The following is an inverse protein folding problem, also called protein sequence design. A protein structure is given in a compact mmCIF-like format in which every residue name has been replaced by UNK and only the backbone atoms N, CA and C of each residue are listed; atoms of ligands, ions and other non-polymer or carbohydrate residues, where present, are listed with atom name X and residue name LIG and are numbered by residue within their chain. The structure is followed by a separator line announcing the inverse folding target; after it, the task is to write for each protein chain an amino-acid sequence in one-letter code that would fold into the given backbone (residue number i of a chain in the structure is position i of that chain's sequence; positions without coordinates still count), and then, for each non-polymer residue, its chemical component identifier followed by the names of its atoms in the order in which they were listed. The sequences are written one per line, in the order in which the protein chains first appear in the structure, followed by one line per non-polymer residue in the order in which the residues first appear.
data_IF_587266629574
#
_entry.id   IF_587266629574
#
_cell.length_a   1.000
_cell.length_b   1.000
_cell.length_c   1.000
_cell.angle_alpha   90.00
_cell.angle_beta   90.00
_cell.angle_gamma   90.00
#
_symmetry.space_group_name_H-M   'P 1'
#
loop_
_entity.id
_entity.type
_entity.pdbx_description
1 polymer ?
#
# COMPACT_ATOMS: atom_id res chain seq x y z
N UNK A 1 -6.61 2.03 16.09
CA UNK A 1 -5.78 1.43 15.76
C UNK A 1 -6.24 0.17 15.54
N UNK A 2 -5.76 -0.38 14.01
CA UNK A 2 -6.93 -1.63 13.05
C UNK A 2 -6.52 -3.07 14.35
N UNK A 3 -7.49 -3.43 14.46
CA UNK A 3 -7.54 -5.00 15.10
C UNK A 3 -7.12 -5.82 14.02
N UNK A 4 -7.05 -7.23 14.34
CA UNK A 4 -6.20 -8.14 12.92
C UNK A 4 -7.56 -8.25 12.62
N UNK A 5 -8.87 -8.58 13.45
CA UNK A 5 -10.58 -9.08 12.63
C UNK A 5 -10.84 -7.68 11.49
N UNK A 6 -10.94 -6.68 11.66
CA UNK A 6 -10.59 -5.34 10.62
C UNK A 6 -10.04 -5.86 9.62
N UNK A 7 -9.03 -6.05 9.77
CA UNK A 7 -7.76 -6.36 8.26
C UNK A 7 -8.27 -7.59 7.73
N UNK A 8 -8.60 -8.59 8.24
CA UNK A 8 -9.06 -9.76 7.85
C UNK A 8 -10.48 -9.51 7.14
N UNK A 9 -11.29 -8.76 7.63
CA UNK A 9 -12.74 -8.30 7.11
C UNK A 9 -12.28 -7.43 5.86
N UNK A 10 -11.49 -6.56 5.97
CA UNK A 10 -11.45 -5.97 4.88
C UNK A 10 -10.91 -6.23 3.55
N UNK A 11 -9.43 -7.70 3.91
CA UNK A 11 -8.82 -8.35 3.07
C UNK A 11 -9.93 -9.20 2.71
N UNK A 12 -11.08 -9.69 3.08
CA UNK A 12 -12.16 -10.86 2.43
C UNK A 12 -13.01 -9.45 1.41
N UNK A 13 -13.62 -8.68 2.42
CA UNK A 13 -14.01 -7.80 0.90
C UNK A 13 -13.21 -7.41 -0.45
N UNK A 14 -11.67 -6.91 -0.29
CA UNK A 14 -10.96 -6.76 -1.28
C UNK A 14 -10.71 -8.32 -2.17
N UNK A 15 -11.14 -9.27 -1.70
CA UNK A 15 -10.83 -10.48 -2.02
C UNK A 15 -12.21 -10.80 -2.77
N UNK A 16 -13.26 -10.83 -2.16
CA UNK A 16 -14.74 -10.23 -3.18
C UNK A 16 -14.92 -9.36 -4.18
N UNK A 17 -14.24 -8.54 -3.85
CA UNK A 17 -14.07 -7.70 -5.27
C UNK A 17 -13.26 -7.90 -6.13
N UNK A 18 -11.92 -8.81 -5.89
CA UNK A 18 -11.12 -9.54 -6.99
C UNK A 18 -9.81 -8.61 -7.48
N UNK A 19 -10.22 -7.01 -6.18
CA UNK A 19 -8.81 -5.93 -6.61
C UNK A 19 -9.46 -5.11 -5.48
N UNK A 20 -8.26 -4.16 -5.03
CA UNK A 20 -8.10 -3.05 -4.05
C UNK A 20 -9.41 -2.20 -3.89
N UNK A 21 -9.58 -1.55 -3.05
CA UNK A 21 -10.80 -0.37 -3.07
C UNK A 21 -10.12 1.13 -3.18
N UNK A 22 -11.09 2.00 -3.17
CA UNK A 22 -10.46 3.67 -3.71
C UNK A 22 -10.21 4.16 -2.64
N UNK A 23 -10.48 2.90 -1.40
CA UNK A 23 -10.30 3.68 0.25
C UNK A 23 -9.26 2.59 0.71
N UNK A 24 -8.78 1.78 0.00
CA UNK A 24 -7.87 0.74 1.09
C UNK A 24 -7.35 0.03 -0.44
N UNK A 25 -5.94 0.41 -0.26
CA UNK A 25 -5.20 -0.32 -1.53
C UNK A 25 -4.12 -1.31 -1.04
N UNK A 26 -3.60 -2.37 -1.67
CA UNK A 26 -2.87 -3.78 -0.84
C UNK A 26 -1.59 -3.46 -1.62
N UNK A 27 -0.24 -3.69 -0.68
CA UNK A 27 1.17 -3.89 -1.53
C UNK A 27 1.71 -5.26 -1.07
N UNK A 28 2.07 -5.84 -1.98
CA UNK A 28 2.90 -7.03 -1.23
C UNK A 28 4.23 -6.45 -0.64
N UNK A 29 4.31 -5.56 -0.76
CA UNK A 29 6.16 -4.96 -0.13
C UNK A 29 6.90 -5.77 -0.04
N UNK A 30 7.37 -7.24 -0.65
CA UNK A 30 7.96 -8.32 0.22
C UNK A 30 9.89 -8.51 -0.78
N UNK A 31 9.39 -7.75 -1.78
CA UNK A 31 10.46 -7.45 -2.77
C UNK A 31 10.89 -6.34 -3.27
N UNK A 32 10.86 -5.54 -2.11
CA UNK A 32 11.22 -4.15 -1.88
C UNK A 32 10.21 -2.60 -1.74
N UNK A 33 10.35 -1.75 -2.13
CA UNK A 33 9.96 -0.27 -2.06
C UNK A 33 8.41 -0.80 -3.30
N UNK A 34 7.60 -0.69 -2.68
CA UNK A 34 6.80 -0.23 -4.23
C UNK A 34 6.74 0.39 -4.64
N UNK A 35 7.25 1.23 -6.02
CA UNK A 35 7.05 2.37 -6.60
C UNK A 35 5.63 2.66 -6.44
N UNK A 36 4.55 1.81 -6.86
CA UNK A 36 3.49 2.70 -6.82
C UNK A 36 3.07 3.21 -5.41
N UNK A 37 3.53 2.98 -4.25
CA UNK A 37 3.26 3.32 -2.99
C UNK A 37 2.93 5.49 -3.23
N UNK A 38 3.85 5.83 -4.10
CA UNK A 38 4.00 7.14 -3.95
C UNK A 38 2.77 7.91 -4.78
N UNK A 39 2.12 7.15 -5.88
CA UNK A 39 1.07 7.37 -6.54
C UNK A 39 -0.35 6.96 -5.23
N UNK A 40 -0.38 5.92 -4.91
CA UNK A 40 -1.63 5.40 -3.76
C UNK A 40 -1.82 6.56 -2.93
N UNK A 41 -0.48 7.08 -2.13
CA UNK A 41 -0.68 8.24 -1.40
C UNK A 41 -1.20 9.50 -1.88
N UNK A 42 -0.95 9.98 -2.98
CA UNK A 42 -0.97 10.72 -4.00
C UNK A 42 -2.10 11.03 -4.18
N UNK A 43 -3.03 9.78 -4.56
CA UNK A 43 -4.31 9.23 -4.47
C UNK A 43 -5.24 9.47 -3.46
N UNK A 44 -4.68 8.94 -2.01
CA UNK A 44 -5.29 9.09 -0.94
C UNK A 44 -5.48 10.42 -0.87
N UNK A 45 -4.42 11.24 -0.86
CA UNK A 45 -4.18 12.75 -0.38
C UNK A 45 -5.02 13.38 -0.86
N UNK A 46 -6.14 12.97 -1.95
CA UNK A 46 -7.26 13.68 -2.97
C UNK A 46 -8.46 13.43 -2.40
N UNK A 47 -8.44 12.71 -1.14
CA UNK A 47 -9.43 12.29 -0.86
C UNK A 47 -9.79 12.75 0.37
N UNK A 48 -11.35 12.36 0.35
CA UNK A 48 -11.72 13.17 1.96
C UNK A 48 -11.48 12.37 3.31
N UNK A 49 -11.75 11.61 3.41
CA UNK A 49 -11.50 10.63 4.26
C UNK A 49 -9.93 10.07 4.24
N UNK A 50 -9.33 10.40 3.43
CA UNK A 50 -8.00 9.57 2.88
C UNK A 50 -8.01 8.74 2.53
N UNK A 51 -7.14 7.54 3.09
CA UNK A 51 -6.65 5.87 2.79
C UNK A 51 -6.21 5.14 3.19
N UNK A 52 -5.87 3.96 3.35
CA UNK A 52 -5.54 2.87 3.93
C UNK A 52 -4.78 2.18 3.45
N UNK A 53 -3.44 1.99 3.62
CA UNK A 53 -2.35 1.52 2.75
C UNK A 53 -2.08 0.07 3.20
N UNK A 54 -2.43 -1.21 3.33
CA UNK A 54 -1.81 -2.29 3.81
C UNK A 54 -1.12 -2.96 3.01
N UNK A 55 -0.06 -3.32 3.83
CA UNK A 55 1.38 -3.46 2.74
C UNK A 55 1.67 -5.45 3.76
N UNK A 56 2.36 -6.15 2.96
CA UNK A 56 2.78 -7.63 2.97
C UNK A 56 1.46 -8.43 2.84
N UNK A 57 1.07 -7.78 1.47
CA UNK A 57 -0.44 -8.44 0.99
C UNK A 57 -0.68 -8.56 -0.77
N UNK A 58 -0.48 -9.99 -0.89
CA UNK A 58 -0.28 -10.21 -2.76
C UNK A 58 -1.20 -10.31 -3.63
N UNK A 59 -2.28 -9.10 -4.02
CA UNK A 59 -3.25 -8.94 -4.62
C UNK A 59 -3.01 -10.59 -5.89
N UNK A 60 -2.17 -10.67 -6.53
CA UNK A 60 -1.75 -11.85 -7.45
C UNK A 60 -2.13 -13.43 -6.69
N UNK A 61 -2.14 -13.58 -5.46
CA UNK A 61 -2.29 -14.77 -4.57
C UNK A 61 -3.44 -14.56 -3.69
N UNK A 62 -4.71 -14.24 -4.36
CA UNK A 62 -6.04 -13.55 -3.89
C UNK A 62 -5.92 -13.16 -2.20
N UNK A 63 -5.08 -12.00 -2.26
CA UNK A 63 -4.90 -11.08 -1.13
C UNK A 63 -4.04 -11.80 -0.26
N UNK A 64 -2.92 -12.73 -0.35
CA UNK A 64 -2.79 -13.59 0.82
C UNK A 64 -1.44 -12.90 1.46
N UNK A 65 -1.49 -13.09 3.08
CA UNK A 65 -0.34 -12.32 3.59
C UNK A 65 1.09 -12.59 3.28
N UNK A 66 1.77 -12.07 2.44
CA UNK A 66 3.41 -12.66 2.11
C UNK A 66 4.23 -11.64 3.17
N UNK A 67 4.00 -11.35 4.27
CA UNK A 67 5.02 -10.56 4.69
C UNK A 67 5.82 -8.78 4.16
N UNK A 68 6.18 -8.15 4.78
CA UNK A 68 7.22 -7.05 4.13
C UNK A 68 8.64 -7.22 4.27
N UNK A 69 9.52 -7.07 3.58
CA UNK A 69 10.98 -7.49 3.68
C UNK A 69 11.33 -6.62 4.96
N UNK A 70 10.89 -5.26 4.96
CA UNK A 70 11.57 -4.63 6.13
C UNK A 70 10.42 -3.41 6.27
N UNK A 71 10.01 -3.47 7.61
CA UNK A 71 9.05 -2.69 8.02
C UNK A 71 9.94 -1.10 8.47
N UNK A 72 10.82 -0.85 9.11
CA UNK A 72 11.81 0.58 9.25
C UNK A 72 12.00 0.82 7.98
N UNK A 73 12.44 0.01 7.04
CA UNK A 73 12.73 0.89 5.68
C UNK A 73 11.92 1.13 4.97
N UNK A 74 10.62 0.64 5.05
CA UNK A 74 9.25 1.12 4.35
C UNK A 74 9.16 2.01 4.71
N UNK A 75 8.68 2.11 6.48
CA UNK A 75 8.27 2.92 7.02
C UNK A 75 9.27 4.23 7.15
N UNK A 76 10.40 4.45 7.13
CA UNK A 76 11.31 5.68 7.06
C UNK A 76 11.08 5.88 5.36
N UNK A 77 10.84 5.41 4.18
CA UNK A 77 10.91 5.40 2.64
C UNK A 77 9.23 6.10 2.88
N UNK A 78 8.61 6.07 3.26
CA UNK A 78 7.20 6.82 3.69
C UNK A 78 7.25 8.20 4.34
N UNK A 79 7.84 8.22 5.39
CA UNK A 79 8.11 9.58 5.95
C UNK A 79 8.90 10.66 5.21
N UNK A 80 9.80 9.87 4.64
CA UNK A 80 10.90 9.92 3.82
C UNK A 80 10.64 10.83 2.34
N UNK A 81 9.68 11.61 1.89
CA UNK A 81 9.38 11.72 1.03
C UNK A 81 11.02 11.86 0.17
N UNK A 82 10.94 10.98 -0.81
CA UNK A 82 12.01 11.48 -1.83
C UNK A 82 11.62 12.33 -2.80
N UNK A 83 12.22 13.01 -2.69
CA UNK A 83 11.92 14.36 -3.91
C UNK A 83 12.44 13.35 -5.00
N UNK A 84 11.25 12.86 -5.59
CA UNK A 84 12.09 12.63 -7.37
C UNK A 84 12.52 13.81 -8.23
N UNK A 85 13.86 13.51 -7.56
CA UNK A 85 14.61 15.23 -8.79
C UNK A 85 14.42 14.42 -9.68
N UNK A 86 13.17 15.18 -11.29
CA UNK A 86 12.98 14.84 -12.14
C UNK A 86 13.95 15.69 -13.12
N UNK A 87 15.13 14.68 -12.62
CA UNK A 87 16.45 15.17 -14.02
C UNK A 87 15.68 15.00 -15.55
N UNK A 88 14.83 14.97 -15.83
CA UNK A 88 14.64 15.42 -17.10
C UNK A 88 14.92 15.89 -18.01
N UNK A 89 16.45 15.24 -18.85
CA UNK A 89 17.11 16.21 -19.27
C UNK A 89 16.47 16.42 -20.18
N UNK A 90 16.86 18.16 -20.01
CA UNK A 90 16.58 18.69 -21.70
C UNK A 90 17.71 19.82 -22.26
#
# INVERSE_FOLDING_TARGET
MYTPEEVTQTLNELRLLGRDSLTVEVKSAHNGYPSSIAETICSFANLPDGGTIICGVDEAQDFAPVGVYDLEDLRAKLLTPRRISNQKSR
#
